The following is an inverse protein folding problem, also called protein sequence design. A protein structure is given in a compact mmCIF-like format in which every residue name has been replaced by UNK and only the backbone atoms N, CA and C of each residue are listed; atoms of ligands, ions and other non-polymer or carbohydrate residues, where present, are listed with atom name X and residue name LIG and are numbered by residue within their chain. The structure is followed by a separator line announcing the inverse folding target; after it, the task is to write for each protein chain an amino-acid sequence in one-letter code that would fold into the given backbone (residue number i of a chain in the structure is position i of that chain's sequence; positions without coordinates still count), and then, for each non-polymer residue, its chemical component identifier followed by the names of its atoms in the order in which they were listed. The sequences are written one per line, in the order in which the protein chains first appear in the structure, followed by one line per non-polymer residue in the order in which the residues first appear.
data_IF_126222254171
#
_entry.id   IF_126222254171
#
_cell.length_a   1.000
_cell.length_b   1.000
_cell.length_c   1.000
_cell.angle_alpha   90.00
_cell.angle_beta   90.00
_cell.angle_gamma   90.00
#
_symmetry.space_group_name_H-M   'P 1'
#
loop_
_entity.id
_entity.type
_entity.pdbx_description
1 polymer ?
#
# COMPACT_ATOMS: atom_id res chain seq x y z
N UNK A 1 30.51 -4.46 8.52
CA UNK A 1 30.74 -4.12 6.80
C UNK A 1 30.48 -2.37 7.12
N UNK A 2 31.01 -1.56 6.84
CA UNK A 2 30.88 -0.23 6.77
C UNK A 2 29.52 0.77 5.77
N UNK A 3 28.30 -0.17 5.77
CA UNK A 3 27.50 0.47 4.66
C UNK A 3 26.33 -0.06 5.42
N UNK A 4 26.32 -0.82 6.67
CA UNK A 4 24.92 -0.71 7.38
C UNK A 4 25.29 -0.18 8.49
N UNK A 5 23.96 0.56 8.73
CA UNK A 5 23.61 0.86 10.20
C UNK A 5 22.23 0.86 10.67
N UNK A 6 22.35 -0.15 12.01
CA UNK A 6 21.69 -0.86 12.78
C UNK A 6 20.90 0.52 13.92
N UNK A 7 19.29 -0.28 13.47
CA UNK A 7 18.16 0.56 14.04
C UNK A 7 17.96 -0.54 15.55
N UNK A 8 17.77 0.23 16.33
CA UNK A 8 17.89 1.96 16.64
C UNK A 8 19.12 2.18 17.24
N UNK A 9 19.69 1.24 17.39
CA UNK A 9 21.66 1.86 17.71
C UNK A 9 21.05 3.17 18.90
N UNK A 10 21.81 4.18 17.91
CA UNK A 10 22.26 5.41 18.51
C UNK A 10 21.33 6.49 18.27
N UNK A 11 20.07 5.80 17.13
CA UNK A 11 19.36 6.94 16.52
C UNK A 11 18.36 7.72 17.40
N UNK A 12 17.98 7.47 18.84
CA UNK A 12 17.03 7.41 19.58
C UNK A 12 15.69 6.88 19.71
N UNK A 13 14.66 7.78 19.53
CA UNK A 13 13.44 7.52 19.41
C UNK A 13 12.86 7.71 18.21
N UNK A 14 11.52 6.81 18.08
CA UNK A 14 10.88 6.69 16.95
C UNK A 14 10.14 8.02 16.50
N UNK A 15 10.35 8.96 14.90
CA UNK A 15 10.47 8.14 13.89
C UNK A 15 11.93 8.48 13.59
N UNK A 16 12.54 7.52 13.31
CA UNK A 16 13.16 7.15 12.51
C UNK A 16 13.83 7.90 11.25
N UNK A 17 14.84 8.61 11.17
CA UNK A 17 15.18 9.37 10.35
C UNK A 17 16.40 8.39 9.59
N UNK A 18 15.97 8.24 8.21
CA UNK A 18 16.81 7.13 7.01
C UNK A 18 17.20 8.26 6.04
N UNK A 19 18.31 9.16 6.30
CA UNK A 19 18.73 10.38 5.90
C UNK A 19 19.95 9.71 5.25
N UNK A 20 21.29 8.59 4.95
CA UNK A 20 22.44 8.45 4.28
C UNK A 20 21.76 7.93 3.25
N UNK A 21 22.29 8.42 2.28
CA UNK A 21 22.20 7.75 0.76
C UNK A 21 23.19 6.36 0.30
N UNK A 22 23.11 5.52 0.33
CA UNK A 22 23.30 4.58 -0.07
C UNK A 22 23.59 3.58 0.91
N UNK A 23 23.02 3.78 2.19
CA UNK A 23 23.06 3.41 3.26
C UNK A 23 21.78 2.03 3.27
N UNK A 24 22.28 1.33 3.90
CA UNK A 24 21.43 -0.05 4.83
C UNK A 24 21.16 0.14 5.97
N UNK A 25 20.18 0.20 6.16
CA UNK A 25 19.48 0.35 7.96
C UNK A 25 19.06 -1.10 8.33
N UNK A 26 19.69 -1.73 8.98
CA UNK A 26 19.15 -2.89 9.75
C UNK A 26 18.34 -2.79 11.02
N UNK A 27 17.25 -3.08 11.08
CA UNK A 27 16.06 -3.51 12.59
C UNK A 27 16.80 -4.32 12.93
N UNK A 28 16.90 -4.10 14.16
CA UNK A 28 17.62 -5.19 15.21
C UNK A 28 16.45 -6.09 16.22
N UNK A 29 15.75 -4.98 16.73
CA UNK A 29 14.75 -5.37 17.62
C UNK A 29 13.32 -5.18 17.20
N UNK A 30 12.39 -4.98 17.47
CA UNK A 30 10.75 -4.93 17.31
C UNK A 30 10.86 -3.65 17.88
N UNK A 31 9.87 -2.62 17.65
CA UNK A 31 10.04 -1.52 17.84
C UNK A 31 8.20 -1.38 17.66
N UNK A 32 7.59 -0.85 19.31
CA UNK A 32 6.40 0.02 19.03
C UNK A 32 6.82 1.58 19.30
N UNK A 33 5.99 2.29 18.34
CA UNK A 33 6.14 3.86 18.29
C UNK A 33 4.37 4.13 18.37
N UNK A 34 4.28 4.92 19.34
CA UNK A 34 2.98 5.90 19.44
C UNK A 34 2.39 6.36 17.76
N UNK A 35 3.44 7.11 17.58
CA UNK A 35 3.08 7.83 16.27
C UNK A 35 4.08 6.86 14.49
N UNK A 36 4.45 7.30 13.58
CA UNK A 36 5.14 6.95 13.16
C UNK A 36 6.92 6.49 12.90
N UNK A 37 6.91 5.37 12.89
CA UNK A 37 8.20 4.40 12.92
C UNK A 37 9.35 4.98 11.99
N UNK A 38 9.45 5.13 10.78
CA UNK A 38 10.81 5.62 9.78
C UNK A 38 10.07 6.04 8.71
N UNK A 39 10.88 7.18 8.71
CA UNK A 39 10.93 8.47 7.71
C UNK A 39 12.33 8.74 6.89
N UNK A 40 12.03 7.94 5.49
CA UNK A 40 13.05 8.21 4.53
C UNK A 40 13.14 9.37 3.46
N UNK A 41 13.98 10.45 4.23
CA UNK A 41 13.98 11.37 3.08
C UNK A 41 15.16 11.92 1.88
N UNK A 42 15.82 10.54 1.61
CA UNK A 42 17.17 10.00 0.80
C UNK A 42 16.96 9.02 0.54
N UNK A 43 17.44 9.13 -1.06
CA UNK A 43 17.69 8.51 -2.09
C UNK A 43 18.27 7.14 -1.64
N UNK A 44 18.27 5.66 -2.85
CA UNK A 44 19.71 4.71 -2.23
C UNK A 44 19.60 4.51 -1.23
N UNK A 45 18.16 4.32 -0.31
CA UNK A 45 18.02 3.42 0.95
C UNK A 45 17.81 2.44 1.13
N UNK A 46 18.33 1.30 1.85
CA UNK A 46 17.33 0.06 2.27
C UNK A 46 17.17 0.14 3.72
N UNK A 47 15.84 -0.06 3.63
CA UNK A 47 15.67 -0.54 5.24
C UNK A 47 15.52 -1.92 5.47
N UNK A 48 15.82 -2.52 5.51
CA UNK A 48 15.56 -4.26 6.35
C UNK A 48 15.07 -4.47 7.32
N UNK A 49 14.09 -4.66 7.85
CA UNK A 49 13.23 -4.63 9.26
C UNK A 49 13.93 -6.20 9.59
N UNK A 50 14.82 -6.83 9.30
CA UNK A 50 15.62 -8.33 9.99
C UNK A 50 14.92 -9.00 10.44
N UNK A 51 13.59 -9.74 9.64
CA UNK A 51 12.65 -10.11 10.53
C UNK A 51 11.66 -9.71 11.45
N UNK A 52 12.10 -8.19 11.96
CA UNK A 52 11.62 -7.70 12.98
C UNK A 52 9.81 -7.32 13.30
N UNK A 53 9.45 -6.66 13.88
CA UNK A 53 8.00 -6.42 13.81
C UNK A 53 8.11 -4.88 14.06
N UNK A 54 7.53 -3.94 13.59
CA UNK A 54 7.26 -3.02 13.83
C UNK A 54 5.68 -2.54 14.30
N UNK A 55 5.40 -1.59 15.20
CA UNK A 55 3.99 -1.19 15.61
C UNK A 55 4.11 0.46 15.53
N UNK A 56 3.10 1.03 14.46
CA UNK A 56 3.01 2.13 14.17
C UNK A 56 1.52 2.58 14.61
N UNK A 57 1.26 4.16 14.89
CA UNK A 57 0.03 4.95 15.41
C UNK A 57 -0.55 4.02 16.21
N UNK A 58 0.37 3.44 17.29
CA UNK A 58 -0.31 2.94 18.40
C UNK A 58 -1.06 3.89 19.31
N UNK A 59 -1.37 4.62 19.14
CA UNK A 59 -2.13 5.83 20.77
C UNK A 59 -2.90 6.41 19.21
N UNK A 60 -4.27 6.54 19.23
CA UNK A 60 -5.17 7.24 18.61
C UNK A 60 -4.94 8.90 18.35
N UNK A 61 -5.08 9.25 17.46
CA UNK A 61 -4.17 10.82 17.87
C UNK A 61 -5.69 11.49 16.93
N UNK A 62 -6.46 12.47 17.83
CA UNK A 62 -7.66 13.04 17.19
C UNK A 62 -7.21 14.46 16.60
N UNK A 63 -6.03 14.74 16.79
CA UNK A 63 -5.45 16.27 16.00
C UNK A 63 -5.10 16.00 14.46
N UNK A 64 -5.04 14.78 13.84
CA UNK A 64 -4.19 14.81 12.55
C UNK A 64 -5.57 14.64 11.90
N UNK A 65 -7.12 14.64 12.07
CA UNK A 65 -8.31 14.72 11.45
C UNK A 65 -8.65 15.87 11.06
N UNK A 66 -7.81 17.15 10.52
CA UNK A 66 -8.72 18.34 10.48
C UNK A 66 -7.80 18.99 8.94
N UNK A 67 -7.19 18.63 8.49
CA UNK A 67 -6.71 19.32 7.03
C UNK A 67 -7.54 18.81 6.18
N UNK A 68 -8.24 19.00 5.49
CA UNK A 68 -9.17 18.93 4.90
C UNK A 68 -8.62 18.92 3.00
N UNK A 69 -7.54 19.51 2.87
CA UNK A 69 -6.81 19.55 1.76
C UNK A 69 -5.74 18.63 1.49
N UNK A 70 -4.75 18.70 2.37
CA UNK A 70 -3.96 17.37 2.62
C UNK A 70 -3.17 17.00 3.40
N UNK A 71 -4.03 16.81 4.83
CA UNK A 71 -3.04 16.23 6.15
C UNK A 71 -2.50 15.06 5.68
N UNK A 72 -2.48 14.05 5.08
CA UNK A 72 -1.85 13.06 5.35
C UNK A 72 -0.13 12.93 4.99
N UNK A 73 0.68 13.73 4.90
CA UNK A 73 2.10 13.82 5.22
C UNK A 73 2.73 13.89 6.80
N UNK A 74 1.47 14.77 7.27
CA UNK A 74 1.67 14.52 8.72
C UNK A 74 1.02 13.34 9.60
N UNK A 75 0.24 12.36 8.84
CA UNK A 75 -0.13 11.19 9.68
C UNK A 75 1.07 10.16 9.48
N UNK A 76 0.51 8.99 11.18
CA UNK A 76 0.97 8.06 11.30
C UNK A 76 1.51 6.93 10.13
N UNK A 77 2.83 7.06 9.92
CA UNK A 77 3.19 5.98 9.21
C UNK A 77 4.43 4.48 9.22
N UNK A 78 3.58 3.08 8.93
CA UNK A 78 4.89 2.83 9.49
C UNK A 78 6.29 3.02 8.64
N UNK A 79 6.00 3.33 7.45
CA UNK A 79 7.63 3.49 6.98
C UNK A 79 7.25 4.72 5.77
N UNK A 80 7.21 5.91 5.74
CA UNK A 80 7.14 7.12 5.14
C UNK A 80 8.23 7.51 4.20
N UNK A 81 8.07 7.86 2.80
CA UNK A 81 8.99 8.32 2.11
C UNK A 81 8.41 9.67 1.17
N UNK A 82 8.30 10.97 0.79
CA UNK A 82 7.41 11.28 -0.13
C UNK A 82 8.62 12.21 -0.74
N UNK A 83 7.24 12.56 -1.99
CA UNK A 83 7.96 13.12 -3.37
C UNK A 83 8.79 12.60 -4.50
N UNK A 84 10.57 12.92 -4.12
CA UNK A 84 10.95 12.32 -5.08
C UNK A 84 12.17 11.33 -4.30
N UNK A 85 12.10 10.99 -3.55
CA UNK A 85 13.35 9.68 -3.72
C UNK A 85 13.25 8.57 -4.67
N UNK A 86 14.18 8.61 -4.88
CA UNK A 86 13.79 7.07 -5.57
C UNK A 86 14.95 5.59 -5.14
N UNK A 87 14.80 4.36 -5.71
CA UNK A 87 15.76 3.00 -5.29
C UNK A 87 15.35 3.61 -3.76
N UNK A 88 14.54 3.72 -2.98
CA UNK A 88 14.15 3.34 -1.70
C UNK A 88 13.68 1.90 -1.61
N UNK A 89 14.26 0.73 -0.94
CA UNK A 89 14.07 -0.58 -0.53
C UNK A 89 13.48 -1.03 0.71
N UNK A 90 12.35 -1.37 0.57
CA UNK A 90 12.30 -2.18 2.10
C UNK A 90 11.77 -3.60 2.19
N UNK A 91 12.09 -4.65 3.19
CA UNK A 91 12.54 -5.43 2.93
C UNK A 91 12.30 -6.34 4.45
N UNK A 92 12.04 -7.37 4.10
CA UNK A 92 11.82 -8.14 5.15
C UNK A 92 11.36 -8.15 7.04
N UNK A 93 10.39 -8.42 7.37
CA UNK A 93 9.27 -8.35 8.52
C UNK A 93 7.62 -8.24 8.68
N UNK A 94 7.76 -7.31 9.56
CA UNK A 94 5.76 -6.88 9.73
C UNK A 94 6.02 -5.58 10.14
N UNK A 95 4.84 -5.25 9.66
CA UNK A 95 4.40 -3.92 9.81
C UNK A 95 3.08 -3.70 10.13
N UNK A 96 2.67 -3.34 11.20
CA UNK A 96 1.45 -3.86 11.96
C UNK A 96 1.08 -2.18 12.61
N UNK A 97 -0.57 -1.77 11.87
CA UNK A 97 -0.77 -0.62 12.60
C UNK A 97 -1.80 -0.85 13.95
N UNK A 98 -1.02 -0.09 15.20
CA UNK A 98 -1.63 -0.71 16.25
C UNK A 98 -3.35 -0.19 16.24
N UNK A 99 -3.30 0.18 17.99
CA UNK A 99 -4.26 0.39 18.67
C UNK A 99 -4.96 1.73 18.31
N UNK A 100 -4.43 2.72 17.49
CA UNK A 100 -4.76 3.88 17.22
C UNK A 100 -5.88 3.87 16.36
N UNK A 101 -5.51 2.76 15.16
CA UNK A 101 -6.42 2.43 14.09
C UNK A 101 -7.03 3.65 13.63
N UNK A 102 -6.23 5.33 13.02
CA UNK A 102 -7.00 6.39 13.02
C UNK A 102 -7.64 6.13 11.34
N UNK A 103 -8.45 6.90 11.21
CA UNK A 103 -8.78 7.13 9.91
C UNK A 103 -8.40 7.68 8.68
N UNK A 104 -7.82 7.12 7.75
CA UNK A 104 -7.34 7.49 6.80
C UNK A 104 -8.19 8.79 6.11
N UNK A 105 -7.00 9.93 4.99
CA UNK A 105 -7.89 11.05 4.28
C UNK A 105 -8.96 10.22 3.56
N UNK A 106 -10.02 10.84 2.64
CA UNK A 106 -10.58 10.57 1.79
C UNK A 106 -10.36 9.74 0.71
N UNK A 107 -8.83 10.18 -0.37
CA UNK A 107 -7.78 9.23 -0.80
C UNK A 107 -7.31 8.26 -0.79
N UNK A 108 -7.64 7.69 0.89
CA UNK A 108 -7.28 6.61 1.10
C UNK A 108 -5.58 6.79 1.60
N UNK A 109 -5.34 7.86 1.89
CA UNK A 109 -3.69 8.55 2.24
C UNK A 109 -3.71 8.92 3.74
N UNK A 110 -2.80 8.16 4.11
CA UNK A 110 -2.35 8.41 5.15
C UNK A 110 -2.59 6.73 6.25
N UNK A 111 -1.88 6.33 7.63
CA UNK A 111 -2.13 5.84 8.30
C UNK A 111 -1.24 4.37 7.43
N UNK A 112 -1.14 4.24 6.08
CA UNK A 112 -0.69 3.52 5.78
C UNK A 112 0.25 2.44 6.28
N UNK A 113 0.83 1.53 6.43
CA UNK A 113 1.68 0.39 6.83
C UNK A 113 3.31 0.65 5.64
N UNK A 114 2.83 1.05 4.55
CA UNK A 114 4.01 1.47 3.76
C UNK A 114 3.68 2.79 2.46
N UNK A 115 4.31 3.46 2.68
CA UNK A 115 4.08 5.29 1.91
C UNK A 115 5.02 5.14 1.13
N UNK A 116 5.37 5.42 0.26
CA UNK A 116 6.44 5.50 -0.75
C UNK A 116 6.17 6.15 -1.99
N UNK A 117 5.73 7.84 -2.51
CA UNK A 117 5.25 8.38 -3.60
C UNK A 117 6.03 8.60 -3.93
N UNK A 118 7.43 8.56 -4.34
CA UNK A 118 8.86 8.62 -4.90
C UNK A 118 8.39 8.00 -6.22
N UNK A 119 8.79 8.21 -7.48
CA UNK A 119 8.39 7.92 -8.70
C UNK A 119 10.12 6.97 -8.71
N UNK A 120 10.13 5.90 -9.31
CA UNK A 120 11.38 5.02 -10.00
C UNK A 120 11.10 3.71 -9.67
N UNK A 121 12.53 3.08 -9.41
CA UNK A 121 12.96 1.97 -9.31
C UNK A 121 13.10 1.98 -7.80
N UNK A 122 11.99 1.82 -7.04
CA UNK A 122 11.04 1.76 -5.63
C UNK A 122 11.12 0.00 -5.21
N UNK A 123 11.37 -0.47 -4.10
CA UNK A 123 10.93 -1.34 -3.87
C UNK A 123 10.14 -1.91 -2.80
N UNK A 124 9.26 -3.19 -2.18
CA UNK A 124 8.45 -3.29 -1.30
C UNK A 124 8.73 -5.13 -1.30
N UNK A 125 9.60 -6.07 -0.46
CA UNK A 125 9.79 -7.06 -0.78
C UNK A 125 9.75 -7.71 0.37
N UNK A 126 8.91 -9.32 0.60
CA UNK A 126 9.09 -9.77 1.93
C UNK A 126 8.39 -9.26 3.34
N UNK A 127 7.35 -8.54 3.44
CA UNK A 127 6.92 -7.77 4.19
C UNK A 127 5.52 -8.30 4.85
N UNK A 128 5.20 -8.86 5.60
CA UNK A 128 3.69 -9.07 6.34
C UNK A 128 3.23 -7.76 6.68
N UNK A 129 2.09 -6.90 6.05
CA UNK A 129 1.48 -5.29 6.38
C UNK A 129 -0.14 -5.84 6.71
N UNK A 130 -0.04 -5.39 7.97
CA UNK A 130 -1.58 -5.76 8.33
C UNK A 130 -2.25 -3.42 9.21
N UNK A 131 -3.25 -3.57 8.64
CA UNK A 131 -4.00 -2.31 9.35
C UNK A 131 -5.64 -2.75 9.72
N UNK A 132 -5.37 -1.06 10.62
CA UNK A 132 -6.79 -1.47 10.88
C UNK A 132 -7.54 -0.30 10.44
N UNK A 133 -7.71 0.84 10.18
CA UNK A 133 -7.94 2.57 10.35
C UNK A 133 -8.94 2.30 8.77
N UNK A 134 -9.85 2.83 9.43
CA UNK A 134 -11.15 3.75 8.33
C UNK A 134 -10.15 4.32 7.30
N UNK A 135 -10.77 3.88 5.70
CA UNK A 135 -10.14 4.43 4.82
C UNK A 135 -8.49 4.90 4.54
N UNK A 136 -8.14 3.90 4.63
CA UNK A 136 -6.95 3.72 4.55
C UNK A 136 -6.11 2.66 3.77
N UNK A 137 -5.17 2.67 2.79
CA UNK A 137 -4.54 1.87 1.64
C UNK A 137 -3.10 1.35 2.79
N UNK A 138 -3.00 -0.23 2.44
CA UNK A 138 -1.95 -1.00 2.68
C UNK A 138 -0.85 -0.30 2.50
N UNK A 139 -0.69 -0.66 1.01
CA UNK A 139 0.84 0.66 0.55
C UNK A 139 -0.06 1.55 -0.63
N UNK A 140 0.93 2.49 -0.10
CA UNK A 140 0.58 3.49 -1.33
C UNK A 140 2.08 3.31 -1.79
N UNK A 141 2.55 3.53 -3.39
CA UNK A 141 3.36 3.71 -4.60
C UNK A 141 3.59 4.64 -4.87
N UNK A 142 4.72 5.10 -5.34
CA UNK A 142 4.86 5.92 -6.41
C UNK A 142 5.05 4.88 -7.77
N UNK A 143 4.90 5.52 -9.28
CA UNK A 143 5.36 4.87 -10.69
C UNK A 143 6.51 4.65 -10.93
N UNK A 144 6.88 3.16 -11.18
CA UNK A 144 8.09 2.44 -11.26
C UNK A 144 8.25 1.30 -10.35
N UNK A 145 7.36 1.47 -9.44
CA UNK A 145 7.92 0.33 -7.93
C UNK A 145 7.76 -0.48 -8.21
N UNK A 146 8.02 -1.57 -7.51
CA UNK A 146 7.99 -2.86 -7.98
C UNK A 146 7.63 -3.73 -6.51
N UNK A 147 6.85 -4.82 -6.28
CA UNK A 147 6.06 -4.63 -4.85
C UNK A 147 6.05 -5.92 -5.48
N UNK A 148 6.21 -7.15 -4.12
CA UNK A 148 6.68 -8.58 -4.35
C UNK A 148 6.46 -9.38 -3.13
N UNK A 149 5.91 -10.20 -3.23
CA UNK A 149 6.45 -11.40 -2.16
C UNK A 149 5.28 -11.16 -0.82
N UNK A 150 5.06 -9.97 -0.54
CA UNK A 150 4.40 -9.46 0.44
C UNK A 150 3.14 -10.07 0.52
N UNK A 151 2.79 -10.23 2.04
CA UNK A 151 1.44 -10.64 2.81
C UNK A 151 0.29 -9.67 3.44
N UNK A 152 -0.63 -9.25 2.57
CA UNK A 152 -1.13 -8.00 3.11
C UNK A 152 -2.70 -8.60 3.59
N UNK A 153 -3.02 -7.55 5.18
CA UNK A 153 -4.05 -8.00 5.58
C UNK A 153 -4.75 -6.71 5.63
N UNK A 154 -5.78 -6.33 5.02
CA UNK A 154 -6.79 -5.27 5.91
C UNK A 154 -7.62 -5.94 6.98
N UNK A 155 -7.98 -5.29 8.20
CA UNK A 155 -8.74 -5.77 8.95
C UNK A 155 -9.63 -4.41 9.41
N UNK A 156 -9.61 -3.14 8.71
CA UNK A 156 -10.51 -2.05 9.18
C UNK A 156 -11.83 -2.17 8.83
N UNK A 157 -12.47 -1.38 9.22
CA UNK A 157 -13.54 -1.57 9.45
C UNK A 157 -14.82 -0.62 9.04
N UNK A 158 -14.17 0.41 7.80
CA UNK A 158 -15.02 1.20 7.18
C UNK A 158 -14.76 1.91 5.46
N UNK A 159 -15.33 2.53 5.15
CA UNK A 159 -14.82 2.70 3.67
C UNK A 159 -15.73 4.44 3.69
N UNK A 160 -15.07 5.79 4.21
CA UNK A 160 -15.94 6.74 3.45
C UNK A 160 -16.30 7.52 2.36
N UNK A 161 -15.27 6.83 1.44
CA UNK A 161 -15.48 7.42 0.05
C UNK A 161 -15.46 5.97 -1.18
N UNK A 162 -16.19 5.60 -1.61
CA UNK A 162 -16.08 4.30 -2.59
C UNK A 162 -16.10 4.61 -3.27
N UNK A 163 -15.74 6.21 -3.83
CA UNK A 163 -15.22 6.22 -5.24
C UNK A 163 -13.68 6.79 -5.30
N UNK A 164 -13.19 6.76 -3.81
CA UNK A 164 -11.44 7.12 -4.21
C UNK A 164 -10.93 6.07 -3.71
N UNK A 165 -12.20 4.97 -2.37
CA UNK A 165 -11.68 3.53 -2.15
C UNK A 165 -10.59 3.59 -1.35
N UNK A 166 -10.53 2.35 -0.72
CA UNK A 166 -9.23 1.97 0.10
C UNK A 166 -8.46 0.85 -1.06
N UNK A 167 -7.35 0.67 -0.83
CA UNK A 167 -6.37 -0.25 -1.86
C UNK A 167 -5.59 -1.19 -0.77
N UNK A 168 -5.14 -2.75 -1.07
CA UNK A 168 -4.35 -3.53 -0.35
C UNK A 168 -2.86 -2.63 -0.69
N UNK A 169 -2.78 -2.91 -1.99
CA UNK A 169 -1.84 -2.02 -3.20
C UNK A 169 -2.46 -0.97 -3.88
N UNK A 170 -1.80 0.12 -3.74
CA UNK A 170 -2.06 1.76 -4.73
C UNK A 170 -0.62 1.67 -5.56
N UNK A 171 -0.77 1.94 -6.97
CA UNK A 171 0.33 1.95 -7.82
C UNK A 171 1.29 1.27 -7.60
N UNK A 172 2.32 1.18 -8.66
CA UNK A 172 3.22 0.08 -8.95
C UNK A 172 3.56 -0.48 -10.46
N UNK A 173 4.74 -0.44 -11.18
CA UNK A 173 5.15 -1.15 -12.30
C UNK A 173 4.86 -2.34 -12.71
N UNK A 174 5.35 -2.90 -11.44
CA UNK A 174 5.47 -4.44 -11.11
C UNK A 174 4.80 -4.96 -10.06
N UNK A 175 3.65 -5.62 -9.59
CA UNK A 175 3.03 -6.28 -8.33
C UNK A 175 2.92 -7.82 -8.87
N UNK A 176 3.62 -8.39 -7.90
CA UNK A 176 3.83 -9.76 -8.38
C UNK A 176 3.77 -10.84 -7.04
N UNK A 177 3.58 -12.22 -6.92
CA UNK A 177 4.15 -12.85 -6.33
C UNK A 177 3.34 -12.31 -4.64
N UNK A 178 2.46 -11.50 -4.50
CA UNK A 178 1.84 -11.53 -3.45
C UNK A 178 0.37 -11.73 -3.00
N UNK A 179 0.19 -11.94 -1.99
CA UNK A 179 -0.67 -12.96 -0.93
C UNK A 179 -1.53 -11.55 -0.20
N UNK A 180 -2.47 -11.05 -1.01
CA UNK A 180 -3.57 -9.92 -0.35
C UNK A 180 -4.45 -11.12 0.33
N UNK A 181 -4.34 -11.32 1.47
CA UNK A 181 -5.50 -12.59 2.34
C UNK A 181 -6.40 -11.57 3.04
N UNK A 182 -7.02 -10.25 3.08
CA UNK A 182 -8.01 -9.44 2.64
C UNK A 182 -7.82 -8.18 2.33
N UNK A 183 -8.65 -7.70 1.31
CA UNK A 183 -8.73 -6.24 1.47
C UNK A 183 -10.12 -5.81 1.02
N UNK A 184 -10.65 -5.04 1.74
CA UNK A 184 -12.19 -4.70 2.18
C UNK A 184 -12.99 -3.82 0.84
N UNK A 185 -12.13 -3.22 -0.28
CA UNK A 185 -12.35 -2.64 -1.23
C UNK A 185 -11.68 -3.02 -2.40
N UNK A 186 -10.65 -2.67 -2.83
CA UNK A 186 -9.43 -2.93 -4.02
C UNK A 186 -8.47 -3.76 -3.29
N UNK A 187 -8.08 -4.92 -4.21
CA UNK A 187 -6.85 -5.78 -4.13
C UNK A 187 -5.41 -5.04 -4.82
N UNK A 188 -5.34 -4.27 -5.73
CA UNK A 188 -4.62 -3.67 -6.20
C UNK A 188 -5.13 -2.70 -7.25
N UNK A 189 -4.68 -1.53 -7.44
CA UNK A 189 -4.84 -0.44 -8.32
C UNK A 189 -3.76 0.19 -8.79
N UNK A 190 -3.96 0.90 -9.77
CA UNK A 190 -3.22 1.66 -10.88
C UNK A 190 -1.42 1.43 -11.48
N UNK A 191 -1.72 0.39 -11.81
CA UNK A 191 -0.30 -1.12 -12.27
C UNK A 191 -0.44 -1.27 -13.53
N UNK A 192 0.85 -1.25 -13.93
CA UNK A 192 1.05 -1.94 -15.16
C UNK A 192 1.20 -3.52 -15.46
N UNK A 193 1.97 -3.88 -14.66
CA UNK A 193 1.94 -5.37 -14.93
C UNK A 193 1.87 -5.82 -13.42
N UNK A 194 0.94 -6.88 -13.80
CA UNK A 194 0.25 -7.55 -12.13
C UNK A 194 0.11 -9.43 -12.47
N UNK A 195 1.04 -9.77 -12.07
CA UNK A 195 1.21 -11.23 -12.33
C UNK A 195 1.25 -12.01 -10.72
N UNK A 196 1.21 -13.35 -10.80
CA UNK A 196 1.25 -14.38 -9.89
C UNK A 196 0.88 -13.68 -8.65
N UNK A 197 -0.28 -13.25 -8.52
CA UNK A 197 -0.91 -12.77 -6.94
C UNK A 197 -2.14 -13.97 -6.49
N UNK A 198 -1.99 -13.82 -5.32
CA UNK A 198 -3.46 -14.25 -4.75
C UNK A 198 -3.59 -13.59 -4.16
N UNK A 199 -4.91 -12.82 -4.63
CA UNK A 199 -6.01 -12.05 -3.74
C UNK A 199 -7.39 -12.34 -3.40
N UNK A 200 -7.68 -12.19 -1.91
CA UNK A 200 -8.72 -12.11 -1.38
C UNK A 200 -9.35 -11.16 -1.17
N UNK A 201 -10.57 -10.62 -2.21
CA UNK A 201 -11.45 -9.32 -1.56
C UNK A 201 -12.65 -9.97 -1.41
N UNK A 202 -12.64 -8.87 0.06
CA UNK A 202 -13.72 -9.06 0.96
C UNK A 202 -14.33 -7.93 1.10
N UNK A 203 -15.17 -7.51 0.15
CA UNK A 203 -15.68 -5.85 -0.21
C UNK A 203 -16.70 -5.44 0.29
N UNK A 204 -16.91 -4.47 1.04
CA UNK A 204 -17.47 -3.44 1.89
C UNK A 204 -18.58 -2.38 0.89
N UNK A 205 -17.78 -2.42 -0.24
CA UNK A 205 -19.49 -1.23 -0.71
C UNK A 205 -19.32 -1.57 -2.27
N UNK A 206 -19.97 -0.95 -3.18
CA UNK A 206 -19.57 -1.06 -4.41
C UNK A 206 -18.49 -0.26 -5.22
N UNK A 207 -18.03 -0.86 -6.54
CA UNK A 207 -16.49 -0.29 -7.23
C UNK A 207 -15.57 -0.98 -6.70
N UNK A 208 -15.04 -2.26 -6.02
CA UNK A 208 -14.65 -2.83 -5.47
C UNK A 208 -13.62 -3.68 -6.40
N UNK A 209 -12.35 -3.66 -6.82
CA UNK A 209 -11.69 -4.21 -7.67
C UNK A 209 -10.96 -5.43 -7.54
N UNK A 210 -10.67 -6.63 -7.96
CA UNK A 210 -9.39 -7.33 -7.28
C UNK A 210 -8.21 -6.69 -8.18
N UNK A 211 -8.22 -6.44 -9.30
CA UNK A 211 -7.31 -5.77 -9.99
C UNK A 211 -7.59 -4.63 -11.16
N UNK A 212 -7.20 -3.52 -10.82
CA UNK A 212 -7.90 -1.99 -11.30
C UNK A 212 -6.45 -1.75 -12.23
N UNK A 213 -6.62 -2.34 -13.66
CA UNK A 213 -5.70 -1.87 -14.38
C UNK A 213 -5.32 -0.89 -14.79
N UNK A 214 -3.91 -0.16 -15.61
CA UNK A 214 -4.17 1.56 -16.03
C UNK A 214 -3.78 0.87 -17.46
N UNK A 215 -3.89 1.99 -18.46
CA UNK A 215 -3.53 2.16 -19.86
C UNK A 215 -2.12 1.24 -19.93
N UNK A 216 -2.02 0.52 -20.71
CA UNK A 216 -0.98 0.12 -21.59
C UNK A 216 -0.01 -1.35 -20.36
N UNK A 217 -1.55 -1.82 -19.70
CA UNK A 217 -1.15 -3.03 -18.81
C UNK A 217 -1.48 -4.21 -18.96
N UNK A 218 -0.68 -5.04 -18.63
CA UNK A 218 -0.89 -6.80 -18.53
C UNK A 218 -0.67 -7.59 -17.11
N UNK A 219 -2.24 -8.27 -17.09
CA UNK A 219 -2.68 -8.67 -15.91
C UNK A 219 -3.08 -10.09 -16.21
N UNK A 220 -2.15 -10.89 -15.47
CA UNK A 220 -1.86 -12.08 -16.15
C UNK A 220 -1.48 -13.21 -15.05
N UNK A 221 -1.93 -14.79 -14.63
CA UNK A 221 -1.52 -15.47 -13.68
C UNK A 221 -1.84 -15.47 -12.45
N UNK A 222 -2.17 -14.25 -12.27
CA UNK A 222 -2.96 -14.14 -10.49
C UNK A 222 -4.24 -14.82 -10.55
N UNK A 223 -4.38 -15.45 -9.66
CA UNK A 223 -6.17 -16.00 -8.46
C UNK A 223 -6.67 -14.88 -7.51
N UNK A 224 -7.44 -14.84 -8.36
CA UNK A 224 -8.46 -13.47 -7.75
C UNK A 224 -9.70 -14.43 -7.12
N UNK A 225 -10.23 -14.07 -5.70
CA UNK A 225 -11.43 -14.60 -5.20
C UNK A 225 -11.56 -13.31 -4.56
N UNK A 226 -13.06 -13.20 -4.80
CA UNK A 226 -14.30 -11.91 -3.95
C UNK A 226 -15.51 -12.66 -3.30
N UNK A 227 -15.54 -12.13 -2.86
CA UNK A 227 -17.05 -11.79 -2.10
C UNK A 227 -17.11 -10.75 -1.59
N UNK A 228 -18.42 -10.46 -0.71
CA UNK A 228 -18.69 -9.37 0.08
C UNK A 228 -19.71 -8.12 -1.03
N UNK A 229 -20.00 -7.55 -1.07
CA UNK A 229 -21.15 -6.66 -1.64
C UNK A 229 -21.20 -6.60 -3.07
N UNK A 230 -20.11 -6.32 -3.40
CA UNK A 230 -19.88 -5.87 -5.02
C UNK A 230 -18.30 -6.59 -5.04
N UNK A 231 -17.58 -7.43 -6.17
CA UNK A 231 -16.27 -6.92 -6.60
C UNK A 231 -16.10 -7.63 -8.31
N UNK A 232 -15.51 -6.62 -8.50
CA UNK A 232 -14.95 -6.34 -9.71
C UNK A 232 -13.77 -7.15 -9.87
N UNK A 233 -13.48 -8.54 -10.60
CA UNK A 233 -12.39 -9.29 -10.66
C UNK A 233 -11.11 -8.49 -11.17
N UNK A 234 -11.27 -8.14 -12.37
CA UNK A 234 -10.45 -7.18 -13.40
C UNK A 234 -10.66 -6.23 -13.95
N UNK A 235 -10.55 -4.85 -13.79
CA UNK A 235 -11.49 -3.54 -14.67
C UNK A 235 -10.14 -3.13 -15.38
N UNK A 236 -10.49 -3.92 -16.89
CA UNK A 236 -9.78 -2.88 -18.05
C UNK A 236 -10.45 -2.11 -18.77
N UNK A 237 -11.50 -1.35 -18.61
CA UNK A 237 -12.50 -0.60 -18.83
C UNK A 237 -12.94 0.56 -17.14
N UNK A 238 -12.47 1.86 -17.96
CA UNK A 238 -13.37 3.16 -17.12
C UNK A 238 -12.53 4.12 -17.50
N UNK A 239 -13.44 5.69 -17.18
CA UNK A 239 -12.85 6.65 -17.17
C UNK A 239 -11.41 6.69 -16.50
N UNK A 240 -10.53 7.50 -16.98
CA UNK A 240 -9.37 8.16 -16.04
C UNK A 240 -10.16 9.09 -14.79
N UNK A 241 -10.67 8.31 -13.51
CA UNK A 241 -11.08 8.98 -12.67
C UNK A 241 -10.10 10.50 -12.07
N UNK A 242 -9.21 9.92 -12.16
CA UNK A 242 -7.87 10.71 -11.73
C UNK A 242 -7.29 11.67 -13.21
N UNK A 243 -7.30 13.28 -13.70
CA UNK A 243 -6.91 13.73 -14.64
C UNK A 243 -5.55 13.74 -14.44
N UNK A 244 -5.19 13.06 -15.21
CA UNK A 244 -3.73 12.48 -15.34
C UNK A 244 -3.51 11.57 -16.67
N UNK A 245 -4.85 11.05 -17.37
CA UNK A 245 -4.57 10.32 -18.65
C UNK A 245 -4.75 11.79 -19.32
N UNK A 246 -3.28 11.67 -20.34
CA UNK A 246 -3.50 12.75 -21.97
C UNK A 246 -4.25 11.79 -22.76
N UNK A 247 -4.88 10.63 -22.61
CA UNK A 247 -6.34 10.59 -23.34
C UNK A 247 -7.20 11.79 -23.06
N UNK A 248 -8.02 11.96 -24.32
CA UNK A 248 -8.93 13.39 -24.63
C UNK A 248 -10.78 12.28 -24.26
N UNK A 249 -10.87 11.43 -24.12
CA UNK A 249 -11.61 10.39 -24.03
C UNK A 249 -11.29 9.61 -22.73
N UNK A 250 -10.84 9.50 -22.02
CA UNK A 250 -10.75 9.02 -20.84
C UNK A 250 -11.13 7.43 -20.55
N UNK A 251 -10.60 6.72 -21.70
CA UNK A 251 -10.32 5.27 -22.04
C UNK A 251 -9.09 4.49 -21.51
N UNK A 252 -9.01 3.44 -20.46
CA UNK A 252 -7.92 2.86 -20.94
C UNK A 252 -8.02 2.29 -22.02
N UNK A 253 -6.63 2.21 -22.25
CA UNK A 253 -5.86 1.27 -23.96
C UNK A 253 -5.23 0.27 -23.77
N UNK A 254 -4.71 -0.34 -24.29
CA UNK A 254 -3.88 -1.91 -24.69
C UNK A 254 -4.00 -2.66 -23.24
N UNK A 255 -5.05 -3.05 -22.80
CA UNK A 255 -5.07 -3.71 -21.02
C UNK A 255 -5.26 -5.09 -21.69
N UNK A 256 -3.81 -5.98 -21.89
CA UNK A 256 -3.68 -6.98 -21.99
C UNK A 256 -4.65 -8.19 -20.85
N UNK A 257 -5.36 -8.76 -20.70
CA UNK A 257 -5.85 -9.81 -19.78
C UNK A 257 -6.34 -11.12 -20.23
N UNK A 258 -5.61 -12.27 -19.76
CA UNK A 258 -4.91 -13.16 -19.81
C UNK A 258 -4.56 -14.51 -18.88
N UNK A 259 -4.97 -15.97 -18.84
CA UNK A 259 -4.13 -16.63 -17.50
C UNK A 259 -4.56 -16.10 -16.50
N UNK A 260 -5.71 -15.91 -15.80
CA UNK A 260 -5.61 -15.59 -14.29
C UNK A 260 -6.79 -16.40 -14.06
N UNK A 261 -7.09 -16.70 -13.21
CA UNK A 261 -8.19 -17.83 -11.99
C UNK A 261 -8.32 -17.08 -11.44
N UNK A 262 -10.02 -16.67 -11.58
CA UNK A 262 -11.38 -16.53 -10.91
C UNK A 262 -12.35 -16.95 -10.43
N UNK A 263 -12.48 -16.63 -9.28
CA UNK A 263 -13.92 -16.74 -8.09
C UNK A 263 -14.36 -16.21 -7.40
N UNK A 264 -15.61 -15.72 -8.35
CA UNK A 264 -16.56 -14.74 -7.20
C UNK A 264 -17.53 -15.04 -6.94
N UNK A 265 -18.13 -14.86 -5.29
CA UNK A 265 -19.36 -14.62 -4.80
C UNK A 265 -19.96 -14.20 -4.41
N UNK A 266 -20.67 -13.41 -4.86
CA UNK A 266 -21.45 -11.52 -3.97
C UNK A 266 -22.72 -12.78 -3.05
N UNK A 267 -22.24 -12.10 -1.95
CA UNK A 267 -23.31 -12.42 -0.83
C UNK A 267 -24.24 -11.71 -1.03
N UNK A 268 -25.43 -11.71 -0.19
CA UNK A 268 -26.56 -10.40 -0.22
C UNK A 268 -26.22 -9.59 0.63
N UNK A 269 -26.09 -8.19 -0.11
CA UNK A 269 -26.22 -7.05 1.06
C UNK A 269 -26.90 -7.23 2.34
N UNK A 270 -26.17 -7.04 3.24
CA UNK A 270 -26.69 -6.54 4.59
C UNK A 270 -27.41 -5.65 4.81
N UNK A 271 -28.91 -5.53 5.14
CA UNK A 271 -29.65 -4.57 4.81
C UNK A 271 -29.93 -3.97 6.24
#
# INVERSE_FOLDING_TARGET
PANVIYVPGTMGDPPYTLNQSGKTYLLTQDITAPNSVFSIPASNVTLDLGAHTIIYNNVYDASDTNDPNWGYPDSDMGVKCFWNQINVIVLNGTIIQGAGANTGYMSGAGYSPVYIAGSGSNEVAGIMAQWNGSQVKGMRMGPGAEVHHNVLLDRGYGITSRHQGTDAIYSGDRIHHNLVLRARHNCIRGCANVYNNELYGDTFATNAFGVNATSNSVVHDNRIFGGGYMMIAIAACGGAYSGGSSDPNGFRRNVEVRDNFVHLQAIEPYT
#
